data_IF_971732083282
#
_entry.id   IF_971732083282
#
_cell.length_a   1.000
_cell.length_b   1.000
_cell.length_c   1.000
_cell.angle_alpha   90.00
_cell.angle_beta   90.00
_cell.angle_gamma   90.00
#
_symmetry.space_group_name_H-M   'P 1'
#
loop_
_entity.id
_entity.type
_entity.pdbx_description
1 polymer ?
#
# COMPACT_ATOMS: atom_id res chain seq x y z
N UNK A 1 -3.28 -0.03 -18.38
CA UNK A 1 -3.80 -1.13 -17.56
C UNK A 1 -4.89 0.14 -16.43
N UNK A 2 -5.76 -0.44 -16.39
CA UNK A 2 -6.39 0.76 -15.11
C UNK A 2 -6.49 -0.41 -13.91
N UNK A 3 -5.83 0.89 -12.59
CA UNK A 3 -6.30 0.25 -11.61
C UNK A 3 -6.70 1.28 -10.52
N UNK A 4 -7.13 0.37 -9.41
CA UNK A 4 -7.50 1.44 -8.48
C UNK A 4 -6.33 1.56 -7.20
N UNK A 5 -6.97 2.55 -6.78
CA UNK A 5 -6.18 3.34 -5.16
C UNK A 5 -7.01 3.54 -4.31
N UNK A 6 -6.87 2.53 -2.96
CA UNK A 6 -7.59 3.60 -1.65
C UNK A 6 -6.27 3.38 -0.97
N UNK A 7 -6.36 5.08 -0.26
CA UNK A 7 -5.27 5.80 0.19
C UNK A 7 -6.07 6.19 1.60
N UNK A 8 -5.30 5.99 2.35
CA UNK A 8 -5.31 6.12 4.00
C UNK A 8 -4.68 7.19 4.71
N UNK A 9 -4.84 8.10 4.74
CA UNK A 9 -4.06 9.31 5.89
C UNK A 9 -4.47 9.57 7.15
N UNK A 10 -3.67 10.02 7.77
CA UNK A 10 -3.40 9.74 9.00
C UNK A 10 -2.62 9.11 9.86
N UNK A 11 -2.22 8.96 11.03
CA UNK A 11 -1.21 8.80 11.85
C UNK A 11 -1.27 7.37 12.00
N UNK A 12 -0.11 6.59 11.61
CA UNK A 12 -0.33 5.27 11.13
C UNK A 12 0.38 4.61 12.37
N UNK A 13 -0.18 3.49 13.04
CA UNK A 13 0.19 2.51 14.21
C UNK A 13 1.44 1.75 13.49
N UNK A 14 2.15 2.13 14.60
CA UNK A 14 4.04 1.38 14.09
C UNK A 14 3.55 -0.33 14.44
N UNK A 15 4.19 -0.98 13.75
CA UNK A 15 4.49 -2.40 13.90
C UNK A 15 4.95 -2.72 15.00
N UNK A 16 3.93 -3.68 15.75
CA UNK A 16 4.45 -4.20 17.20
C UNK A 16 4.57 -5.42 17.49
N UNK A 17 3.78 -6.81 16.69
CA UNK A 17 3.87 -7.83 16.31
C UNK A 17 3.43 -8.33 15.35
N UNK A 18 3.61 -10.05 15.07
CA UNK A 18 2.92 -10.76 14.29
C UNK A 18 1.24 -10.34 13.84
N UNK A 19 0.51 -9.76 14.34
CA UNK A 19 -0.79 -9.26 13.84
C UNK A 19 -0.99 -8.75 12.60
N UNK A 20 0.24 -7.40 12.44
CA UNK A 20 0.66 -6.56 11.55
C UNK A 20 0.88 -7.33 10.04
N UNK A 21 1.26 -8.64 9.98
CA UNK A 21 2.12 -9.30 9.13
C UNK A 21 0.39 -10.36 8.90
N UNK A 22 -0.05 -11.12 9.90
CA UNK A 22 -1.75 -11.53 9.62
C UNK A 22 -2.22 -10.78 8.45
N UNK A 23 -2.28 -9.30 9.11
CA UNK A 23 -2.97 -8.74 8.58
C UNK A 23 -2.95 -8.32 7.09
N UNK A 24 -1.50 -7.85 6.96
CA UNK A 24 -1.27 -7.58 5.62
C UNK A 24 -1.91 -9.09 4.65
N UNK A 25 -0.91 -10.09 5.21
CA UNK A 25 -1.24 -11.55 4.42
C UNK A 25 -2.26 -11.92 4.27
N UNK A 26 -3.43 -11.40 5.27
CA UNK A 26 -5.03 -11.44 4.98
C UNK A 26 -5.48 -10.70 4.00
N UNK A 27 -5.09 -9.00 3.56
CA UNK A 27 -5.37 -8.43 2.56
C UNK A 27 -5.09 -9.04 1.38
N UNK A 28 -4.23 -9.77 1.17
CA UNK A 28 -3.89 -10.59 -0.39
C UNK A 28 -4.19 -12.00 -0.37
N UNK A 29 -4.77 -12.62 0.83
CA UNK A 29 -5.47 -13.87 0.45
C UNK A 29 -7.04 -13.63 0.37
N UNK A 30 -7.28 -12.32 0.59
CA UNK A 30 -8.91 -12.11 0.30
C UNK A 30 -9.08 -11.62 -1.33
N UNK A 31 -7.91 -11.63 -2.24
CA UNK A 31 -7.94 -11.27 -3.65
C UNK A 31 -7.56 -12.65 -3.65
N UNK A 32 -7.62 -13.67 -3.43
CA UNK A 32 -6.78 -14.93 -3.81
C UNK A 32 -5.04 -14.62 -4.50
N UNK A 33 -4.54 -14.27 -3.69
CA UNK A 33 -2.94 -13.65 -3.80
C UNK A 33 -2.50 -13.52 -2.81
N UNK A 34 -0.91 -13.67 -3.27
CA UNK A 34 0.02 -14.02 -2.33
C UNK A 34 1.13 -12.75 -2.58
N UNK A 35 1.70 -12.77 -1.31
CA UNK A 35 3.08 -11.80 -1.36
C UNK A 35 4.25 -12.37 -2.18
N UNK A 36 4.85 -11.64 -3.03
CA UNK A 36 5.97 -12.23 -3.62
C UNK A 36 7.22 -11.75 -3.15
N UNK A 37 7.06 -10.59 -3.11
CA UNK A 37 8.08 -9.50 -3.36
C UNK A 37 7.62 -8.31 -1.74
N UNK A 38 8.53 -7.93 -1.38
CA UNK A 38 8.77 -6.47 -0.89
C UNK A 38 9.86 -5.64 -0.65
N UNK A 39 9.58 -4.36 -0.11
CA UNK A 39 10.79 -3.63 -0.40
C UNK A 39 10.67 -2.37 0.69
N UNK A 40 11.72 -1.76 1.33
CA UNK A 40 12.09 -0.66 2.34
C UNK A 40 12.79 0.09 1.85
N UNK A 41 12.44 1.31 2.75
CA UNK A 41 13.27 2.70 2.74
C UNK A 41 13.40 3.09 4.42
N UNK A 42 14.57 2.93 4.56
CA UNK A 42 14.98 3.20 5.57
C UNK A 42 15.92 4.50 5.39
N UNK A 43 15.60 5.30 6.91
CA UNK A 43 16.35 6.66 6.95
C UNK A 43 17.75 6.89 6.69
N UNK A 44 18.56 7.71 5.91
CA UNK A 44 19.45 7.77 5.26
C UNK A 44 20.73 6.36 4.97
N UNK A 45 20.05 5.24 4.25
CA UNK A 45 20.38 3.86 3.79
C UNK A 45 19.73 4.28 2.16
N UNK A 46 20.35 3.86 1.08
CA UNK A 46 19.83 3.51 0.16
C UNK A 46 19.89 1.89 0.04
N UNK A 47 18.26 2.17 0.34
CA UNK A 47 17.59 0.34 0.45
C UNK A 47 16.89 -0.08 -0.84
N UNK A 48 16.85 0.44 -1.76
CA UNK A 48 15.86 0.82 -3.07
C UNK A 48 15.86 -0.77 -3.50
N UNK A 49 16.32 -1.91 -3.24
CA UNK A 49 16.16 -3.10 -3.53
C UNK A 49 15.29 -3.81 -3.27
N UNK A 50 14.31 -4.45 -3.86
CA UNK A 50 13.24 -5.58 -3.29
C UNK A 50 13.80 -6.93 -3.04
N UNK A 51 13.06 -7.20 -2.66
CA UNK A 51 13.40 -8.99 -1.77
C UNK A 51 12.31 -9.86 -1.87
N UNK A 52 12.44 -11.35 -2.37
CA UNK A 52 11.13 -12.31 -2.17
C UNK A 52 11.03 -11.87 -0.64
N UNK A 53 9.57 -12.35 -0.76
CA UNK A 53 8.71 -12.29 0.52
C UNK A 53 9.18 -13.62 1.32
N UNK A 54 9.73 -13.39 2.46
CA UNK A 54 9.54 -14.43 3.32
C UNK A 54 9.04 -14.05 4.88
N UNK A 55 7.83 -14.40 5.65
CA UNK A 55 7.89 -14.24 6.90
C UNK A 55 9.23 -15.18 7.63
N UNK A 56 9.53 -13.78 9.10
CA UNK A 56 11.04 -14.34 9.29
C UNK A 56 11.43 -13.02 9.92
N UNK A 57 12.69 -13.50 10.71
CA UNK A 57 13.51 -12.56 11.82
C UNK A 57 13.92 -11.13 10.81
N UNK A 58 14.67 -11.17 9.43
CA UNK A 58 14.61 -10.49 8.75
C UNK A 58 13.72 -9.50 8.59
N UNK A 59 12.86 -9.69 7.97
CA UNK A 59 11.49 -8.90 7.92
C UNK A 59 11.09 -8.30 9.32
N UNK A 60 10.47 -9.07 9.86
CA UNK A 60 10.21 -8.65 11.17
C UNK A 60 11.60 -7.87 11.67
N UNK A 61 12.98 -7.36 11.59
CA UNK A 61 14.50 -6.70 11.78
C UNK A 61 13.89 -5.29 11.18
N UNK A 62 13.56 -5.76 10.06
CA UNK A 62 12.91 -4.39 9.07
C UNK A 62 12.12 -3.28 9.36
N UNK A 63 11.15 -3.89 9.81
CA UNK A 63 9.65 -3.20 10.57
C UNK A 63 9.75 -3.21 11.94
N UNK A 64 10.73 -3.73 12.70
CA UNK A 64 10.88 -2.74 13.97
C UNK A 64 12.18 -2.07 14.26
N UNK A 65 12.71 -1.60 13.11
CA UNK A 65 13.34 -0.38 12.96
C UNK A 65 12.89 1.02 13.04
N UNK A 66 13.25 1.78 13.99
CA UNK A 66 12.70 3.23 14.31
C UNK A 66 13.05 3.61 13.49
N UNK A 67 13.98 4.09 12.16
CA UNK A 67 14.58 4.73 11.30
C UNK A 67 13.54 4.08 9.87
N UNK A 68 12.84 3.25 10.10
CA UNK A 68 11.61 2.90 8.94
C UNK A 68 11.08 4.02 8.49
N UNK A 69 11.32 4.54 7.13
CA UNK A 69 10.70 5.43 6.24
C UNK A 69 9.08 4.79 5.38
N UNK A 70 9.55 3.64 5.00
CA UNK A 70 8.48 3.49 4.18
C UNK A 70 8.28 1.33 3.76
N UNK A 71 7.19 0.79 3.83
CA UNK A 71 7.40 -0.59 3.36
C UNK A 71 6.65 -0.72 2.34
N UNK A 72 6.55 -1.76 1.26
CA UNK A 72 5.77 -2.07 0.26
C UNK A 72 6.11 -3.51 0.18
N UNK A 73 4.78 -3.78 -0.44
CA UNK A 73 4.22 -5.47 -0.38
C UNK A 73 3.68 -5.57 -1.75
N UNK A 74 4.06 -6.56 -2.48
CA UNK A 74 4.38 -6.88 -4.16
C UNK A 74 3.28 -7.98 -4.25
N UNK A 75 2.49 -8.41 -5.01
CA UNK A 75 2.05 -9.72 -5.66
C UNK A 75 2.41 -9.46 -7.02
N UNK A 76 3.08 -9.96 -7.79
CA UNK A 76 3.31 -10.40 -9.58
C UNK A 76 2.53 -11.83 -9.81
N UNK A 77 2.46 -11.45 -11.00
CA UNK A 77 1.95 -12.54 -12.22
C UNK A 77 3.53 -13.48 -11.95
N UNK A 78 3.20 -14.44 -12.65
CA UNK A 78 4.56 -16.00 -12.65
C UNK A 78 5.24 -15.39 -14.02
N UNK A 79 4.94 -14.54 -14.97
CA UNK A 79 5.09 -13.88 -15.93
C UNK A 79 5.44 -12.40 -16.07
N UNK A 80 5.91 -11.70 -14.87
CA UNK A 80 5.78 -10.32 -14.97
C UNK A 80 7.53 -10.14 -14.97
N UNK A 81 7.69 -9.02 -15.46
CA UNK A 81 8.77 -7.95 -16.21
C UNK A 81 9.60 -7.33 -15.13
N UNK A 82 8.91 -6.38 -14.61
CA UNK A 82 9.35 -5.67 -13.42
C UNK A 82 7.87 -5.35 -12.54
N UNK A 83 8.59 -5.41 -11.17
CA UNK A 83 7.66 -5.53 -9.91
C UNK A 83 6.89 -4.06 -9.76
N UNK A 84 7.63 -2.70 -10.47
CA UNK A 84 7.10 -1.81 -10.31
C UNK A 84 5.91 -1.39 -11.59
N UNK A 85 5.78 -2.22 -12.53
CA UNK A 85 4.73 -2.09 -13.30
C UNK A 85 3.51 -3.70 -13.38
N UNK A 86 4.04 -5.03 -13.08
CA UNK A 86 3.32 -5.90 -13.50
C UNK A 86 2.91 -6.49 -12.01
N UNK A 87 2.87 -5.74 -10.68
CA UNK A 87 2.08 -6.12 -9.70
C UNK A 87 0.41 -6.13 -9.87
N UNK A 88 -0.80 -7.17 -9.15
CA UNK A 88 -1.51 -7.63 -9.19
C UNK A 88 -2.00 -6.70 -8.15
N UNK A 89 -1.29 -6.31 -6.63
CA UNK A 89 -1.54 -5.75 -5.58
C UNK A 89 -0.56 -5.14 -5.13
N UNK A 90 -0.67 -4.39 -4.97
CA UNK A 90 0.64 -3.31 -4.53
C UNK A 90 0.17 -2.85 -3.16
N UNK A 91 0.56 -2.98 -1.48
CA UNK A 91 0.46 -2.62 -0.40
C UNK A 91 1.24 -1.59 0.33
N UNK A 92 1.03 -0.17 -0.21
CA UNK A 92 2.77 0.86 0.88
C UNK A 92 2.47 1.08 2.17
N UNK A 93 3.06 1.23 2.95
CA UNK A 93 3.03 1.77 4.44
C UNK A 93 3.72 2.74 4.16
N UNK A 94 3.47 4.03 4.50
CA UNK A 94 4.54 5.51 4.22
C UNK A 94 4.64 5.99 5.88
N UNK A 95 5.08 5.35 6.77
CA UNK A 95 5.63 6.33 8.11
C UNK A 95 5.99 7.58 8.15
N UNK A 96 7.06 7.81 7.04
CA UNK A 96 7.42 9.48 6.83
C UNK A 96 6.35 9.94 6.41
N UNK A 97 5.46 9.57 5.59
CA UNK A 97 3.96 10.88 5.24
C UNK A 97 2.83 10.28 5.36
N UNK A 98 2.65 9.59 6.36
CA UNK A 98 1.67 9.48 7.46
C UNK A 98 0.50 8.91 6.79
N UNK A 99 0.60 7.95 5.44
CA UNK A 99 -0.40 7.59 4.60
C UNK A 99 -0.85 5.98 4.32
N UNK A 100 -0.98 5.26 4.20
CA UNK A 100 -1.06 4.04 3.51
C UNK A 100 -2.36 3.51 2.35
N UNK A 101 -1.54 2.94 1.30
CA UNK A 101 -1.85 2.99 -0.33
C UNK A 101 -2.40 1.48 -0.63
N UNK A 102 -3.05 1.07 -0.70
CA UNK A 102 -3.65 -0.48 -1.47
C UNK A 102 -4.09 0.35 -3.18
N UNK A 103 -3.03 -0.26 -4.17
CA UNK A 103 -3.27 -0.11 -5.17
C UNK A 103 -3.14 -1.85 -5.41
N UNK A 104 -4.46 -1.57 -6.65
CA UNK A 104 -4.27 -3.09 -7.48
C UNK A 104 -5.17 -2.94 -8.84
N UNK A 105 -5.13 -3.84 -10.09
CA UNK A 105 -5.40 -4.03 -11.35
C UNK A 105 -7.30 -4.40 -10.58
N UNK A 106 -8.01 -3.37 -11.47
CA UNK A 106 -9.22 -3.05 -11.70
C UNK A 106 -9.80 -4.59 -12.02
N UNK A 107 -9.29 -5.39 -12.75
CA UNK A 107 -9.87 -6.60 -13.35
C UNK A 107 -9.65 -7.73 -12.64
N UNK A 108 -9.00 -7.86 -11.29
CA UNK A 108 -8.64 -9.20 -10.24
C UNK A 108 -9.80 -8.79 -9.07
N UNK A 109 -10.13 -7.38 -8.73
CA UNK A 109 -10.69 -7.31 -7.05
C UNK A 109 -12.18 -7.10 -7.87
N UNK A 110 -13.34 -7.72 -6.87
CA UNK A 110 -14.14 -7.42 -6.71
C UNK A 110 -14.98 -6.23 -5.67
N UNK A 111 -16.13 -5.85 -5.60
CA UNK A 111 -16.48 -4.58 -4.64
C UNK A 111 -16.30 -5.04 -3.19
N UNK A 112 -16.32 -6.43 -2.89
CA UNK A 112 -16.78 -6.94 -1.29
C UNK A 112 -15.08 -6.74 -1.14
N UNK A 113 -14.26 -7.36 -2.32
CA UNK A 113 -12.87 -6.89 -1.47
C UNK A 113 -12.23 -5.68 -1.14
N UNK A 114 -12.60 -4.89 -1.72
CA UNK A 114 -13.10 -3.39 -1.83
C UNK A 114 -13.04 -2.74 -0.33
N UNK A 115 -14.14 -3.36 0.01
CA UNK A 115 -14.86 -2.72 1.42
C UNK A 115 -13.93 -3.44 2.37
N UNK A 116 -13.33 -4.96 2.25
CA UNK A 116 -12.98 -5.50 3.48
C UNK A 116 -11.31 -4.84 2.96
N UNK A 117 -10.65 -4.63 2.10
CA UNK A 117 -9.50 -3.64 2.02
C UNK A 117 -9.59 -2.00 2.85
N UNK A 118 -10.69 -1.79 2.70
CA UNK A 118 -10.86 -0.20 3.57
C UNK A 118 -10.79 -0.84 4.89
N UNK A 119 -11.82 -1.39 5.19
CA UNK A 119 -11.65 -1.71 6.75
C UNK A 119 -10.08 -2.61 7.53
N UNK A 120 -9.64 -3.45 6.50
CA UNK A 120 -8.46 -3.46 7.28
C UNK A 120 -7.21 -2.22 7.48
N UNK A 121 -7.28 -1.52 6.12
CA UNK A 121 -6.32 -0.67 6.40
C UNK A 121 -6.44 0.75 7.38
N UNK A 122 -7.53 0.51 7.74
CA UNK A 122 -8.45 1.22 9.01
C UNK A 122 -7.38 0.60 10.04
N UNK A 123 -7.65 -0.63 10.06
CA UNK A 123 -6.94 -1.05 11.56
C UNK A 123 -5.81 -0.54 11.67
N UNK A 124 -4.75 -0.40 10.94
CA UNK A 124 -3.48 0.06 11.13
C UNK A 124 -3.31 1.62 11.36
N UNK A 125 -4.35 2.76 11.43
CA UNK A 125 -4.43 3.59 11.56
C UNK A 125 -4.61 3.91 12.77
N UNK A 126 -3.77 4.72 13.66
CA UNK A 126 -4.46 4.93 14.90
C UNK A 126 -5.08 6.47 15.02
N UNK A 127 -5.35 7.13 14.16
CA UNK A 127 -6.08 7.93 13.99
C UNK A 127 -6.34 8.50 12.29
N UNK A 128 -7.30 8.07 11.53
CA UNK A 128 -7.58 8.42 10.46
C UNK A 128 -8.15 9.84 10.16
N UNK A 129 -7.45 10.55 9.32
CA UNK A 129 -7.68 12.16 8.45
C UNK A 129 -8.96 11.78 7.63
N UNK A 130 -8.68 11.06 6.59
CA UNK A 130 -8.98 11.25 5.15
C UNK A 130 -8.87 9.96 4.17
N UNK A 131 -9.97 8.90 4.10
CA UNK A 131 -10.11 7.98 2.90
C UNK A 131 -10.10 8.61 1.52
N UNK A 132 -9.26 8.04 0.70
CA UNK A 132 -9.58 8.38 -0.95
C UNK A 132 -9.98 7.06 -1.64
N UNK A 133 -10.79 7.23 -2.77
CA UNK A 133 -10.14 6.01 -3.59
C UNK A 133 -10.45 6.84 -5.22
N UNK A 134 -9.75 5.70 -5.48
CA UNK A 134 -9.39 6.87 -7.02
C UNK A 134 -8.55 5.53 -7.98
N UNK A 135 -9.05 6.21 -9.34
CA UNK A 135 -8.89 5.08 -10.53
C UNK A 135 -7.43 5.91 -11.21
N UNK A 136 -6.28 5.36 -11.83
CA UNK A 136 -5.48 5.80 -12.78
C UNK A 136 -4.99 4.95 -13.32
N UNK A 137 -4.18 5.12 -14.87
CA UNK A 137 -3.72 3.86 -15.87
C UNK A 137 -2.25 3.71 -15.25
N UNK A 138 -2.53 2.75 -15.31
CA UNK A 138 -0.90 2.01 -14.67
C UNK A 138 0.48 2.62 -15.35
N UNK A 139 0.10 3.03 -16.91
CA UNK A 139 1.28 3.23 -17.62
C UNK A 139 1.92 5.21 -16.99
N UNK A 140 0.76 5.36 -16.86
CA UNK A 140 0.98 6.90 -15.69
C UNK A 140 1.17 7.16 -14.11
N UNK A 141 1.83 5.55 -13.66
CA UNK A 141 2.37 4.82 -12.54
C UNK A 141 1.90 5.97 -11.44
N UNK A 142 1.56 5.68 -10.25
CA UNK A 142 1.51 5.84 -9.01
C UNK A 142 3.26 6.00 -8.65
N UNK A 143 3.93 6.04 -9.23
CA UNK A 143 5.33 6.39 -8.86
C UNK A 143 5.75 7.53 -9.04
N UNK A 144 5.28 7.91 -10.16
CA UNK A 144 5.52 9.22 -10.94
C UNK A 144 4.48 10.60 -9.99
N UNK A 145 3.60 9.82 -9.71
CA UNK A 145 2.19 10.83 -8.48
C UNK A 145 3.39 10.53 -7.11
N UNK A 146 3.48 9.62 -6.50
CA UNK A 146 4.54 10.11 -5.19
C UNK A 146 5.69 10.48 -6.09
N UNK A 147 6.28 10.73 -7.09
CA UNK A 147 7.11 11.38 -7.10
C UNK A 147 7.28 13.17 -6.66
N UNK A 148 5.96 13.37 -7.37
CA UNK A 148 5.81 14.47 -7.04
C UNK A 148 6.12 14.93 -8.83
N UNK A 149 6.36 14.40 -10.29
CA UNK A 149 6.77 14.63 -11.36
C UNK A 149 5.18 14.46 -12.13
N UNK A 150 4.58 15.72 -11.81
CA UNK A 150 3.58 15.96 -13.25
C UNK A 150 2.94 14.71 -13.97
N UNK A 151 2.07 13.99 -12.81
CA UNK A 151 1.26 13.45 -14.22
C UNK A 151 0.05 14.30 -13.91
N UNK A 152 0.29 14.05 -15.56
CA UNK A 152 -1.11 14.94 -16.00
C UNK A 152 -2.12 14.47 -15.33
N UNK A 153 -2.62 15.37 -13.87
CA UNK A 153 -4.10 14.87 -13.24
C UNK A 153 -5.41 14.93 -14.38
N UNK A 154 -5.32 14.75 -15.67
CA UNK A 154 -6.56 14.53 -16.49
C UNK A 154 -6.78 12.75 -16.75
N UNK A 155 -5.99 12.36 -15.73
CA UNK A 155 -5.78 10.66 -16.01
C UNK A 155 -6.22 9.42 -14.18
N UNK A 156 -6.37 11.42 -13.61
CA UNK A 156 -6.61 10.75 -12.12
C UNK A 156 -8.16 10.81 -11.97
N UNK A 157 -9.03 9.95 -11.48
CA UNK A 157 -10.54 9.96 -11.27
C UNK A 157 -10.54 9.54 -10.05
N UNK A 158 -10.82 10.82 -9.02
CA UNK A 158 -11.51 10.66 -7.83
C UNK A 158 -12.64 9.56 -7.68
N UNK A 159 -13.01 8.66 -7.27
CA UNK A 159 -14.58 8.11 -7.16
C UNK A 159 -14.98 7.95 -5.58
N UNK A 160 -14.58 7.99 -5.04
CA UNK A 160 -14.82 8.91 -3.67
C UNK A 160 -13.53 9.70 -2.48
N UNK A 161 -14.01 10.11 -2.10
CA UNK A 161 -13.19 11.10 -0.84
C UNK A 161 -14.00 10.99 0.55
N UNK A 162 -13.67 10.78 1.24
CA UNK A 162 -14.45 10.53 2.77
C UNK A 162 -13.46 10.77 3.96
N UNK A 163 -13.74 12.51 4.43
CA UNK A 163 -13.09 12.93 5.69
C UNK A 163 -13.71 12.23 6.65
N UNK A 164 -12.86 11.65 7.42
CA UNK A 164 -13.10 11.06 8.91
C UNK A 164 -13.17 12.45 9.95
N UNK A 165 -14.08 12.77 9.93
CA UNK A 165 -14.60 14.09 11.25
C UNK A 165 -14.18 14.22 12.35
N UNK A 166 -12.68 14.48 12.57
CA UNK A 166 -12.10 14.38 13.90
C UNK A 166 -13.43 14.96 15.07
N UNK A 167 -13.48 14.17 15.45
CA UNK A 167 -14.37 14.76 17.07
C UNK A 167 -12.91 15.37 17.80
N UNK A 168 -13.24 16.02 17.92
CA UNK A 168 -11.95 16.98 18.45
C UNK A 168 -13.14 17.62 20.05
N UNK A 169 -12.48 16.73 20.86
CA UNK A 169 -12.93 16.94 21.92
C UNK A 169 -12.34 17.76 23.35
#
# INVERSE_FOLDING_TARGET
>A
METISITNRGSIRKFVDDVFIDTIENIYALCDLKISYYGVSIAYKNTGQLKKYKRGKILHNYLSNNELERINFFSVPDDFVTVAYDYLLSISINYKNNFMTATFDKNIINHECIEEIKTLLDTFMEKAYMQEIYTMDKEETPLLYAMGIKSDFKTIKILSSEAVKEDYV
#
